data_IF_316687408261
#
_entry.id   IF_316687408261
#
_cell.length_a   1.000
_cell.length_b   1.000
_cell.length_c   1.000
_cell.angle_alpha   90.00
_cell.angle_beta   90.00
_cell.angle_gamma   90.00
#
_symmetry.space_group_name_H-M   'P 1'
#
loop_
_entity.id
_entity.type
_entity.pdbx_description
1 polymer ?
#
# COMPACT_ATOMS: atom_id res chain seq x y z
N UNK A 1 17.18 12.46 -3.17
CA UNK A 1 16.13 11.81 -1.43
C UNK A 1 16.59 10.49 -1.32
N UNK A 2 15.91 9.73 -0.73
CA UNK A 2 16.07 8.20 -0.31
C UNK A 2 15.02 7.37 -0.75
N UNK A 3 15.33 6.75 -2.24
CA UNK A 3 14.02 6.00 -2.58
C UNK A 3 14.03 4.74 -2.05
N UNK A 4 12.30 3.94 -1.71
CA UNK A 4 12.17 2.67 -1.19
C UNK A 4 11.77 2.11 -2.71
N UNK A 5 11.11 0.82 -2.41
CA UNK A 5 10.78 -0.21 -3.66
C UNK A 5 9.41 -0.51 -2.37
N UNK A 6 8.37 -0.48 -2.61
CA UNK A 6 7.03 -0.54 -1.93
C UNK A 6 6.37 -1.95 -2.83
N UNK A 7 6.34 -2.83 -1.94
CA UNK A 7 5.12 -4.26 -2.58
C UNK A 7 4.12 -3.42 -2.51
N UNK A 8 2.77 -3.13 -3.54
CA UNK A 8 1.50 -2.83 -3.59
C UNK A 8 0.92 -3.56 -3.91
N UNK A 9 -0.74 -4.30 -3.22
CA UNK A 9 -1.40 -5.35 -3.40
C UNK A 9 -2.69 -4.57 -3.89
N UNK A 10 -3.07 -5.06 -4.72
CA UNK A 10 -4.67 -4.65 -5.34
C UNK A 10 -5.81 -5.27 -4.85
N UNK A 11 -6.74 -5.12 -4.37
CA UNK A 11 -7.77 -5.48 -3.63
C UNK A 11 -9.33 -5.83 -5.16
N UNK A 12 -9.45 -6.90 -4.80
CA UNK A 12 -10.39 -7.12 -5.95
C UNK A 12 -9.62 -7.78 -6.86
N UNK A 13 -8.32 -7.12 -7.72
CA UNK A 13 -7.39 -7.43 -8.65
C UNK A 13 -6.91 -9.15 -8.13
N UNK A 14 -6.71 -8.76 -7.25
CA UNK A 14 -5.63 -9.88 -6.51
C UNK A 14 -4.22 -9.58 -7.00
N UNK A 15 -3.82 -8.51 -7.69
CA UNK A 15 -2.40 -8.36 -7.60
C UNK A 15 -1.04 -7.90 -7.09
N UNK A 16 -0.53 -8.09 -6.33
CA UNK A 16 0.79 -7.33 -5.94
C UNK A 16 1.79 -7.32 -6.64
N UNK A 17 2.27 -5.55 -7.07
CA UNK A 17 3.71 -5.04 -7.44
C UNK A 17 4.58 -4.13 -7.10
N UNK A 18 5.82 -4.08 -7.23
CA UNK A 18 6.34 -3.05 -6.99
C UNK A 18 6.41 -1.78 -7.44
N UNK A 19 6.25 -0.80 -6.59
CA UNK A 19 6.64 0.22 -6.62
C UNK A 19 7.59 1.28 -6.13
N UNK A 20 8.55 2.25 -6.88
CA UNK A 20 9.70 2.98 -6.59
C UNK A 20 8.81 4.31 -6.30
N UNK A 21 9.32 4.45 -5.21
CA UNK A 21 8.98 6.05 -4.72
C UNK A 21 9.79 7.07 -3.49
N UNK A 22 9.98 8.17 -3.36
CA UNK A 22 11.05 9.28 -2.79
C UNK A 22 10.35 8.96 -1.50
N UNK A 23 10.96 8.35 0.19
CA UNK A 23 10.81 8.32 1.34
C UNK A 23 9.86 9.33 2.23
N UNK A 24 10.05 10.76 1.45
CA UNK A 24 9.68 11.70 2.28
C UNK A 24 8.67 12.56 1.29
N UNK A 25 8.29 11.81 -0.03
CA UNK A 25 6.98 11.95 -0.68
C UNK A 25 5.68 12.11 -0.08
N UNK A 26 4.88 12.82 -0.26
CA UNK A 26 3.26 12.41 0.13
C UNK A 26 2.58 11.03 0.04
N UNK A 27 1.77 10.88 0.30
CA UNK A 27 0.82 9.57 0.18
C UNK A 27 -0.09 9.67 -1.16
N UNK A 28 -0.29 11.00 -1.38
CA UNK A 28 -0.62 11.44 -2.60
C UNK A 28 -0.04 11.16 -3.86
N UNK A 29 1.48 11.14 -3.60
CA UNK A 29 2.47 11.02 -4.76
C UNK A 29 2.59 9.49 -5.15
N UNK A 30 2.30 8.71 -3.55
CA UNK A 30 2.11 6.63 -3.94
C UNK A 30 0.92 6.40 -4.83
N UNK A 31 -0.27 7.34 -4.47
CA UNK A 31 -1.45 7.23 -5.17
C UNK A 31 -1.28 7.80 -7.01
N UNK A 32 -0.87 8.73 -6.94
CA UNK A 32 0.18 8.87 -8.58
C UNK A 32 0.27 7.74 -9.27
N UNK A 33 1.48 7.79 -8.38
CA UNK A 33 2.93 6.48 -8.92
C UNK A 33 2.19 5.46 -9.26
N UNK A 34 1.01 4.51 -8.49
CA UNK A 34 0.06 3.40 -8.56
C UNK A 34 -0.55 3.79 -9.02
N UNK A 35 -1.27 5.03 -9.77
CA UNK A 35 -2.44 4.99 -10.68
C UNK A 35 -1.54 4.80 -12.06
N UNK A 36 -0.77 5.52 -12.33
CA UNK A 36 0.12 5.54 -13.93
C UNK A 36 0.28 4.35 -13.85
N UNK A 37 1.46 3.63 -12.85
CA UNK A 37 1.91 2.33 -13.66
C UNK A 37 1.32 0.77 -13.53
N UNK A 38 -0.18 1.22 -12.88
CA UNK A 38 -1.15 0.01 -13.22
C UNK A 38 -1.37 0.53 -14.58
N UNK A 39 -1.82 1.54 -14.73
CA UNK A 39 -2.39 2.27 -16.45
C UNK A 39 -3.75 2.86 -16.24
N UNK A 40 -3.83 3.02 -14.52
CA UNK A 40 -5.48 2.98 -14.37
C UNK A 40 -5.97 4.55 -15.08
N UNK A 41 -5.34 5.25 -15.24
CA UNK A 41 -5.56 6.85 -16.50
C UNK A 41 -6.01 6.39 -17.64
N UNK A 42 -5.82 5.46 -18.48
CA UNK A 42 -6.07 4.79 -19.83
C UNK A 42 -7.56 3.70 -19.34
N UNK A 43 -7.93 3.21 -18.50
CA UNK A 43 -9.05 2.08 -17.75
C UNK A 43 -10.12 2.39 -17.76
N UNK A 44 -9.54 3.78 -16.24
CA UNK A 44 -10.80 4.49 -15.57
C UNK A 44 -11.23 5.96 -16.32
N UNK A 45 -12.42 6.39 -15.20
CA UNK A 45 -12.00 7.88 -15.52
C UNK A 45 -12.39 8.83 -14.49
N UNK A 46 -11.55 7.94 -13.07
CA UNK A 46 -11.38 8.68 -11.84
C UNK A 46 -10.00 9.34 -11.84
N UNK A 47 -9.89 10.13 -10.95
CA UNK A 47 -8.47 11.12 -10.53
C UNK A 47 -7.51 10.07 -9.77
N UNK A 48 -6.72 9.57 -10.04
CA UNK A 48 -5.22 9.28 -8.74
C UNK A 48 -5.47 9.12 -7.49
N UNK A 49 -6.25 10.61 -6.99
CA UNK A 49 -6.81 10.98 -5.61
C UNK A 49 -8.07 9.89 -4.91
N UNK A 50 -8.93 9.06 -5.72
CA UNK A 50 -9.75 8.44 -5.46
C UNK A 50 -9.06 6.74 -5.27
N UNK A 51 -8.02 6.91 -5.80
CA UNK A 51 -7.19 5.55 -4.25
C UNK A 51 -7.55 5.66 -3.32
N UNK A 52 -8.05 4.77 -2.62
CA UNK A 52 -7.75 4.48 -0.98
C UNK A 52 -6.57 3.29 -0.70
N UNK A 53 -5.67 4.45 -0.05
CA UNK A 53 -4.36 3.40 0.32
C UNK A 53 -4.31 2.89 1.40
N UNK A 54 -3.89 1.51 2.01
CA UNK A 54 -3.72 1.21 3.30
C UNK A 54 -2.37 0.87 3.66
N UNK A 55 -1.85 1.26 5.16
CA UNK A 55 -0.96 0.42 5.57
C UNK A 55 -1.47 -1.37 5.21
N UNK A 56 -0.56 -1.99 5.10
CA UNK A 56 -0.61 -3.40 4.71
C UNK A 56 0.07 -3.95 6.23
N UNK A 57 0.37 -3.55 7.47
CA UNK A 57 0.77 -3.95 8.56
C UNK A 57 -0.58 -4.10 9.53
N UNK A 58 -0.90 -4.91 10.65
CA UNK A 58 -2.16 -4.60 11.81
C UNK A 58 -0.61 -5.31 12.76
N UNK A 59 -1.65 -5.35 14.30
CA UNK A 59 -0.89 -5.66 15.44
C UNK A 59 -0.94 -7.03 15.26
N UNK A 60 -0.43 -8.10 15.85
CA UNK A 60 -0.97 -9.28 15.87
C UNK A 60 -1.17 -9.34 17.39
N UNK A 61 -2.15 -9.80 17.66
CA UNK A 61 -2.41 -10.36 19.19
C UNK A 61 -1.69 -10.75 20.27
N UNK A 62 -0.61 -11.17 20.01
CA UNK A 62 0.05 -12.20 20.91
C UNK A 62 1.28 -11.43 21.58
N UNK A 63 2.03 -9.93 21.02
CA UNK A 63 2.80 -9.90 21.10
C UNK A 63 2.96 -7.94 21.19
N UNK A 64 2.15 -7.21 20.32
CA UNK A 64 1.52 -6.19 20.61
C UNK A 64 2.59 -5.30 19.30
N UNK A 65 3.43 -5.97 18.52
CA UNK A 65 4.26 -5.66 17.35
C UNK A 65 3.53 -5.52 16.30
N UNK A 66 3.19 -4.55 15.19
CA UNK A 66 3.25 -4.62 13.88
C UNK A 66 3.76 -5.80 12.79
N UNK A 67 2.76 -6.25 12.53
CA UNK A 67 3.94 -7.33 11.55
C UNK A 67 2.98 -7.07 10.04
N UNK A 68 3.94 -7.11 8.69
CA UNK A 68 3.82 -6.51 7.61
C UNK A 68 2.91 -7.61 6.70
N UNK A 69 2.02 -7.84 6.06
CA UNK A 69 1.39 -8.54 5.55
C UNK A 69 2.29 -9.26 4.45
N UNK A 70 2.03 -10.44 4.65
CA UNK A 70 3.33 -11.54 3.74
C UNK A 70 2.66 -11.71 2.38
N UNK A 71 3.43 -11.72 1.34
CA UNK A 71 3.01 -12.48 -0.01
C UNK A 71 3.46 -13.44 -0.22
N UNK A 72 2.48 -13.88 0.58
CA UNK A 72 2.36 -15.97 0.72
C UNK A 72 1.37 -16.65 -0.14
N UNK A 73 1.33 -17.67 -0.60
CA UNK A 73 -0.06 -18.67 -1.37
C UNK A 73 -1.33 -17.99 -1.27
N UNK A 74 -1.53 -17.44 0.00
CA UNK A 74 -2.92 -16.90 0.06
C UNK A 74 -3.15 -15.74 0.10
N UNK A 75 -2.42 -14.79 -0.21
CA UNK A 75 -2.50 -13.71 -0.48
C UNK A 75 -3.29 -12.98 -1.51
N UNK A 76 -3.34 -13.55 -2.40
CA UNK A 76 -3.91 -13.70 -3.93
C UNK A 76 -5.85 -14.07 -3.61
N UNK A 77 -5.84 -15.16 -2.65
CA UNK A 77 -7.39 -15.32 -2.22
C UNK A 77 -7.94 -14.12 -1.31
N UNK A 78 -7.12 -13.90 -0.23
CA UNK A 78 -7.34 -12.53 1.03
C UNK A 78 -7.77 -11.36 0.00
N UNK A 79 -6.83 -11.25 -0.80
CA UNK A 79 -7.32 -9.81 -1.33
C UNK A 79 -8.76 -10.05 -2.34
N UNK A 80 -9.09 -11.04 -2.71
CA UNK A 80 -10.08 -11.15 -3.81
C UNK A 80 -11.51 -11.26 -2.96
N UNK A 81 -11.20 -11.39 -1.54
CA UNK A 81 -13.06 -11.50 -0.52
C UNK A 81 -13.24 -10.28 -0.70
N UNK A 82 -12.24 -9.02 -0.34
CA UNK A 82 -12.75 -7.68 -0.23
C UNK A 82 -12.04 -7.33 0.85
N UNK A 83 -12.31 -6.03 0.96
CA UNK A 83 -11.10 -4.89 1.62
C UNK A 83 -11.90 -5.13 3.38
N UNK A 84 -10.66 -5.53 3.62
CA UNK A 84 -10.36 -5.80 4.68
C UNK A 84 -10.44 -4.35 6.18
N UNK A 85 -11.36 -4.47 7.09
CA UNK A 85 -11.25 -3.25 7.92
C UNK A 85 -10.11 -3.17 8.86
N UNK A 86 -9.09 -3.91 9.02
CA UNK A 86 -7.97 -4.01 10.20
C UNK A 86 -6.92 -3.33 9.59
N UNK A 87 -6.56 -2.73 8.60
CA UNK A 87 -5.81 -1.95 8.38
C UNK A 87 -5.89 -0.25 8.10
N UNK A 88 -5.15 0.32 8.45
CA UNK A 88 -5.21 1.86 8.82
C UNK A 88 -5.04 2.48 7.33
N UNK A 89 -5.96 3.23 6.96
CA UNK A 89 -5.73 4.05 5.62
C UNK A 89 -4.69 5.45 5.64
N UNK A 90 -4.45 5.69 4.88
CA UNK A 90 -2.86 6.26 4.59
C UNK A 90 -3.44 7.72 4.23
N UNK A 91 -3.36 8.57 4.82
CA UNK A 91 -4.26 10.18 4.52
C UNK A 91 -2.93 10.83 3.11
N UNK A 92 -3.67 11.27 2.34
CA UNK A 92 -2.80 11.82 1.11
C UNK A 92 -1.88 12.77 1.25
N UNK A 93 -1.99 13.79 2.50
CA UNK A 93 -1.80 14.90 2.99
C UNK A 93 -0.07 14.39 4.25
N UNK A 94 -0.15 13.36 4.02
CA UNK A 94 1.15 12.75 5.24
C UNK A 94 2.29 12.27 4.20
N UNK A 95 3.31 12.63 4.76
CA UNK A 95 4.92 11.86 3.79
C UNK A 95 4.52 10.41 4.45
N UNK A 96 5.72 9.52 3.60
CA UNK A 96 5.67 8.71 3.88
C UNK A 96 6.49 7.95 4.93
N UNK A 97 7.61 9.21 5.04
CA UNK A 97 8.61 8.81 6.24
C UNK A 97 8.21 9.17 7.32
N UNK A 98 6.76 9.47 7.60
CA UNK A 98 6.04 10.04 8.83
C UNK A 98 5.55 8.16 10.10
N UNK A 99 6.15 8.56 11.06
CA UNK A 99 6.35 7.22 12.43
C UNK A 99 5.00 6.44 12.11
N UNK A 100 3.57 7.46 12.00
CA UNK A 100 3.11 6.14 11.87
C UNK A 100 2.72 5.27 10.89
N UNK A 101 3.14 5.66 9.61
CA UNK A 101 3.08 5.09 8.55
C UNK A 101 4.63 4.59 8.30
N UNK A 102 5.10 4.38 7.16
CA UNK A 102 6.80 3.84 7.15
C UNK A 102 7.97 4.17 8.48
N UNK A 103 7.91 5.51 8.39
CA UNK A 103 8.66 5.88 9.42
C UNK A 103 10.02 5.92 8.98
N UNK A 104 11.19 7.01 9.54
CA UNK A 104 12.39 6.83 9.03
C UNK A 104 13.45 6.14 9.26
N UNK A 105 13.33 5.09 9.63
CA UNK A 105 14.17 3.78 9.35
C UNK A 105 14.12 2.63 8.82
N UNK A 106 12.69 2.98 7.97
CA UNK A 106 12.15 1.76 7.10
C UNK A 106 13.25 1.05 6.15
N UNK A 107 12.64 -0.28 6.19
CA UNK A 107 13.49 -0.96 5.23
C UNK A 107 12.60 -2.19 4.70
N UNK A 108 12.01 -2.45 3.49
CA UNK A 108 11.25 -3.55 2.91
C UNK A 108 12.02 -4.76 3.43
N UNK A 109 10.87 -5.88 3.77
CA UNK A 109 11.70 -6.70 4.41
C UNK A 109 11.51 -7.63 2.74
N UNK A 110 11.65 -8.99 3.14
CA UNK A 110 11.69 -9.90 1.91
C UNK A 110 9.94 -10.60 1.83
N UNK A 111 9.69 -10.53 0.85
CA UNK A 111 7.75 -10.97 0.57
C UNK A 111 6.70 -10.26 1.37
N UNK A 112 7.28 -8.79 1.84
CA UNK A 112 6.41 -8.58 2.74
C UNK A 112 5.46 -7.55 1.98
N UNK A 113 4.77 -7.13 2.02
CA UNK A 113 3.53 -6.41 1.44
C UNK A 113 3.06 -5.22 2.12
N UNK A 114 3.81 -4.01 1.50
CA UNK A 114 3.64 -2.80 2.64
C UNK A 114 2.64 -1.80 2.48
N UNK A 115 1.71 -2.22 1.42
CA UNK A 115 0.26 -0.89 0.90
C UNK A 115 -0.89 -2.25 0.11
N UNK A 116 -2.05 -1.59 0.65
CA UNK A 116 -3.35 -2.33 -0.25
C UNK A 116 -3.80 -1.06 -0.99
N UNK A 117 -4.07 -1.42 -1.61
CA UNK A 117 -5.38 -0.65 -2.38
C UNK A 117 -6.14 -0.89 -2.77
N UNK A 118 -7.35 0.01 -2.86
CA UNK A 118 -8.32 -0.11 -3.29
C UNK A 118 -8.66 0.87 -4.73
N UNK A 119 -9.48 0.61 -5.33
CA UNK A 119 -10.17 1.05 -6.44
C UNK A 119 -11.47 1.61 -6.11
N UNK A 120 -11.59 2.81 -6.30
CA UNK A 120 -13.22 3.33 -6.42
C UNK A 120 -14.29 2.39 -6.74
N UNK A 121 -15.43 2.72 -6.75
CA UNK A 121 -16.86 2.01 -7.25
C UNK A 121 -17.01 2.34 -8.56
#
# INVERSE_FOLDING_TARGET
>A
MAEVELECAVYGEGTVFPVKIARDDKVSALQEAIFYKKRYNHQYKFDSSALTLYLARKKEDENDEYKWLMDDRHVKDFLRVGISTEYEEMRPSWKLNKKELLGSNFQPGEEDIHVLVELPE
#
